data_IF_352918352875
#
_entry.id   IF_352918352875
#
_cell.length_a   1.000
_cell.length_b   1.000
_cell.length_c   1.000
_cell.angle_alpha   90.00
_cell.angle_beta   90.00
_cell.angle_gamma   90.00
#
_symmetry.space_group_name_H-M   'P 1'
#
loop_
_entity.id
_entity.type
_entity.pdbx_description
1 polymer ?
#
# COMPACT_ATOMS: atom_id res chain seq x y z
N UNK A 1 -60.46 -8.60 16.72
CA UNK A 1 -59.94 -9.58 16.18
C UNK A 1 -58.80 -9.67 15.37
N UNK A 2 -59.10 -8.57 14.29
CA UNK A 2 -58.13 -8.26 13.12
C UNK A 2 -57.09 -7.32 13.58
N UNK A 3 -57.26 -6.53 14.55
CA UNK A 3 -55.86 -4.99 14.63
C UNK A 3 -54.56 -5.86 15.68
N UNK A 4 -55.24 -7.34 16.38
CA UNK A 4 -54.20 -7.95 16.78
C UNK A 4 -53.56 -8.61 15.74
N UNK A 5 -53.48 -9.27 14.50
CA UNK A 5 -52.82 -9.67 13.66
C UNK A 5 -52.04 -8.64 12.95
N UNK A 6 -52.28 -7.35 12.70
CA UNK A 6 -51.37 -6.88 12.04
C UNK A 6 -50.28 -5.73 13.27
N UNK A 7 -50.26 -6.15 14.03
CA UNK A 7 -49.47 -5.91 15.27
C UNK A 7 -48.52 -6.58 15.37
N UNK A 8 -48.54 -7.94 15.50
CA UNK A 8 -47.85 -8.81 15.39
C UNK A 8 -47.04 -9.31 14.34
N UNK A 9 -47.80 -8.83 12.82
CA UNK A 9 -46.71 -8.75 11.51
C UNK A 9 -45.77 -7.58 11.72
N UNK A 10 -46.04 -6.16 11.86
CA UNK A 10 -45.44 -5.07 12.10
C UNK A 10 -44.14 -5.36 13.12
N UNK A 11 -44.16 -5.95 14.31
CA UNK A 11 -43.22 -6.07 15.55
C UNK A 11 -42.00 -7.15 14.42
N UNK A 12 -42.65 -8.53 13.93
CA UNK A 12 -41.78 -9.45 13.63
C UNK A 12 -40.76 -8.91 12.27
N UNK A 13 -41.71 -7.80 11.13
CA UNK A 13 -40.94 -7.79 10.08
C UNK A 13 -39.88 -6.67 10.61
N UNK A 14 -40.40 -5.75 11.89
CA UNK A 14 -39.42 -5.24 12.13
C UNK A 14 -37.97 -6.05 13.04
N UNK A 15 -38.39 -6.67 13.63
CA UNK A 15 -37.12 -7.55 14.07
C UNK A 15 -36.54 -8.47 12.57
N UNK A 16 -36.50 -8.75 11.58
CA UNK A 16 -36.22 -9.39 10.80
C UNK A 16 -35.12 -7.89 10.03
N UNK A 17 -35.72 -7.27 9.53
CA UNK A 17 -34.85 -5.94 9.45
C UNK A 17 -33.99 -5.39 10.30
N UNK A 18 -34.26 -5.39 11.34
CA UNK A 18 -32.63 -5.54 12.48
C UNK A 18 -31.93 -6.54 12.56
N UNK A 19 -32.07 -7.72 12.32
CA UNK A 19 -31.40 -8.37 11.90
C UNK A 19 -30.71 -8.73 11.29
N UNK A 20 -30.90 -8.24 9.94
CA UNK A 20 -30.65 -8.28 8.27
C UNK A 20 -29.64 -7.11 8.21
N UNK A 21 -30.08 -5.84 9.21
CA UNK A 21 -29.31 -4.93 9.29
C UNK A 21 -28.07 -4.76 10.42
N UNK A 22 -28.22 -5.74 11.46
CA UNK A 22 -26.92 -6.39 12.44
C UNK A 22 -26.30 -7.62 11.02
N UNK A 23 -26.76 -7.99 10.71
CA UNK A 23 -25.79 -8.71 9.99
C UNK A 23 -24.72 -8.44 8.32
N UNK A 24 -25.72 -7.38 7.80
CA UNK A 24 -24.98 -6.58 6.85
C UNK A 24 -24.37 -5.39 7.84
N UNK A 25 -24.31 -5.27 9.13
CA UNK A 25 -23.15 -4.17 9.86
C UNK A 25 -22.47 -5.23 10.52
N UNK A 26 -22.60 -6.29 10.49
CA UNK A 26 -21.08 -7.42 11.18
C UNK A 26 -20.15 -7.67 9.91
N UNK A 27 -21.12 -7.63 8.89
CA UNK A 27 -19.86 -8.24 7.41
C UNK A 27 -19.22 -7.09 7.43
N UNK A 28 -20.19 -5.54 7.20
CA UNK A 28 -19.27 -4.33 7.35
C UNK A 28 -18.34 -3.97 8.74
N UNK A 29 -18.21 -4.69 9.27
CA UNK A 29 -17.10 -3.89 10.71
C UNK A 29 -16.48 -5.68 10.94
N UNK A 30 -16.32 -6.63 10.20
CA UNK A 30 -15.81 -7.45 9.92
C UNK A 30 -14.51 -6.82 9.65
N UNK A 31 -13.38 -6.87 10.43
CA UNK A 31 -11.75 -6.79 10.42
C UNK A 31 -11.34 -5.23 10.41
N UNK A 32 -11.89 -4.76 10.99
CA UNK A 32 -11.08 -2.93 11.83
C UNK A 32 -10.02 -3.45 12.32
N UNK A 33 -10.06 -4.40 12.81
CA UNK A 33 -8.76 -4.66 14.27
C UNK A 33 -7.52 -4.87 13.48
N UNK A 34 -7.46 -5.97 12.13
CA UNK A 34 -6.26 -6.43 11.58
C UNK A 34 -5.61 -5.11 10.46
N UNK A 35 -6.81 -3.93 10.55
CA UNK A 35 -6.39 -3.33 8.91
C UNK A 35 -5.31 -2.19 9.71
N UNK A 36 -4.41 -2.13 11.27
CA UNK A 36 -3.79 -1.48 11.67
C UNK A 36 -2.18 -1.95 12.05
N UNK A 37 -1.42 -1.31 11.19
CA UNK A 37 0.33 -1.90 11.31
C UNK A 37 0.55 -2.22 13.13
N UNK A 38 0.90 -3.47 13.29
CA UNK A 38 1.41 -3.60 14.25
C UNK A 38 3.13 -2.64 14.41
N UNK A 39 3.82 -2.91 15.15
CA UNK A 39 4.71 -1.98 15.27
C UNK A 39 6.04 -2.73 16.14
N UNK A 40 7.27 -3.19 16.32
CA UNK A 40 8.18 -3.91 17.26
C UNK A 40 9.56 -2.57 17.64
N UNK A 41 9.91 -2.32 18.76
CA UNK A 41 11.13 -1.80 19.02
C UNK A 41 12.41 -2.71 18.83
N UNK A 42 13.60 -1.87 17.98
CA UNK A 42 14.44 -2.57 17.25
C UNK A 42 15.70 -1.35 17.57
N UNK A 43 16.51 -2.06 18.22
CA UNK A 43 18.08 -1.33 18.21
C UNK A 43 18.60 -1.01 16.86
N UNK A 44 19.33 -0.19 16.20
CA UNK A 44 20.22 0.42 15.28
C UNK A 44 21.33 -0.43 14.98
N UNK A 45 20.84 -1.26 13.82
CA UNK A 45 22.63 -2.50 12.92
C UNK A 45 23.83 -1.83 12.90
N UNK A 46 24.27 -0.67 13.44
CA UNK A 46 25.22 -0.08 12.87
C UNK A 46 26.08 0.90 13.75
N UNK A 47 26.23 0.78 14.76
CA UNK A 47 26.97 1.60 15.76
C UNK A 47 28.10 0.43 16.71
N UNK A 48 29.38 0.82 16.37
CA UNK A 48 30.52 0.55 17.60
C UNK A 48 30.37 0.92 18.63
N UNK A 49 29.07 1.69 19.22
CA UNK A 49 28.67 1.87 20.51
C UNK A 49 28.29 0.52 21.56
N UNK A 50 28.57 0.57 22.83
CA UNK A 50 28.35 -0.14 23.57
C UNK A 50 26.61 -0.63 23.42
N UNK A 51 26.25 -1.81 23.03
CA UNK A 51 24.81 -2.61 23.11
C UNK A 51 23.97 -2.56 23.71
N UNK A 52 24.31 -2.13 24.94
CA UNK A 52 23.39 -1.42 26.30
C UNK A 52 22.79 -0.23 25.98
N UNK A 53 23.67 0.79 25.04
CA UNK A 53 22.95 2.34 25.45
C UNK A 53 22.22 2.84 24.06
N UNK A 54 21.91 2.07 23.53
CA UNK A 54 21.39 2.29 21.83
C UNK A 54 20.17 2.45 22.03
N UNK A 55 19.62 3.44 21.52
CA UNK A 55 18.10 3.83 21.33
C UNK A 55 17.48 3.29 20.88
N UNK A 56 15.72 2.39 20.95
CA UNK A 56 14.75 1.72 20.39
C UNK A 56 14.45 2.86 19.88
N UNK A 57 14.07 2.32 18.36
CA UNK A 57 13.61 2.94 17.15
C UNK A 57 11.93 1.99 17.06
N UNK A 58 10.60 2.61 16.65
CA UNK A 58 9.76 2.00 16.27
C UNK A 58 9.75 1.18 14.99
N UNK A 59 9.94 0.13 14.32
CA UNK A 59 9.60 -0.28 13.26
C UNK A 59 8.35 -0.81 13.05
N UNK A 60 7.59 -0.70 12.31
CA UNK A 60 6.72 -1.78 11.56
C UNK A 60 7.17 -3.09 11.35
N UNK A 61 5.75 -3.75 12.11
CA UNK A 61 5.94 -5.76 11.87
C UNK A 61 5.47 -5.73 10.40
N UNK A 62 5.78 -6.26 9.34
CA UNK A 62 5.56 -6.67 7.98
C UNK A 62 4.58 -7.70 8.11
N UNK A 63 3.39 -7.67 7.89
CA UNK A 63 2.08 -8.71 7.94
C UNK A 63 1.90 -9.35 6.73
N UNK A 64 2.92 -9.41 5.69
CA UNK A 64 2.99 -10.09 4.66
C UNK A 64 3.47 -9.12 3.81
N UNK A 65 3.44 -10.03 2.68
CA UNK A 65 3.51 -9.11 1.37
C UNK A 65 1.95 -9.43 0.32
N UNK A 66 1.28 -8.30 0.04
CA UNK A 66 0.13 -8.95 -0.96
C UNK A 66 0.59 -8.46 -2.29
N UNK A 67 0.34 -9.44 -3.06
CA UNK A 67 0.76 -9.93 -4.73
C UNK A 67 -0.36 -8.85 -5.49
N UNK A 68 -0.23 -8.64 -6.41
CA UNK A 68 -0.84 -7.82 -7.57
C UNK A 68 -2.31 -8.46 -7.92
N UNK A 69 -2.57 -9.97 -8.00
CA UNK A 69 -3.07 -10.58 -8.33
C UNK A 69 -4.47 -10.42 -7.08
N UNK A 70 -3.71 -10.10 -6.11
CA UNK A 70 -4.73 -10.28 -4.98
C UNK A 70 -5.41 -8.58 -5.12
N UNK A 71 -4.52 -7.95 -5.12
CA UNK A 71 -4.99 -6.68 -6.10
C UNK A 71 -5.66 -6.40 -6.95
N UNK A 72 -5.76 -7.13 -7.94
CA UNK A 72 -6.93 -7.78 -9.17
C UNK A 72 -8.07 -8.07 -8.47
N UNK A 73 -8.23 -8.75 -8.29
CA UNK A 73 -9.67 -9.60 -7.51
C UNK A 73 -10.63 -8.46 -6.93
N UNK A 74 -9.83 -7.70 -5.81
CA UNK A 74 -10.51 -6.53 -4.92
C UNK A 74 -11.10 -5.51 -5.91
N UNK A 75 -10.14 -5.00 -7.25
CA UNK A 75 -10.64 -4.00 -8.09
C UNK A 75 -11.53 -4.60 -8.70
N UNK A 76 -11.35 -5.86 -9.09
CA UNK A 76 -12.48 -6.55 -10.59
C UNK A 76 -14.07 -6.63 -9.43
N UNK A 77 -13.89 -6.86 -8.16
CA UNK A 77 -15.15 -6.99 -7.40
C UNK A 77 -15.89 -5.55 -6.91
N UNK A 78 -14.58 -4.61 -7.21
CA UNK A 78 -15.81 -3.03 -6.88
C UNK A 78 -16.17 -2.51 -8.43
N UNK A 79 -15.40 -2.76 -9.32
CA UNK A 79 -15.46 -2.37 -10.82
C UNK A 79 -15.99 -2.93 -11.50
N UNK A 80 -16.48 -2.27 -12.67
CA UNK A 80 -17.12 -2.94 -13.78
C UNK A 80 -16.03 -3.67 -14.70
N UNK A 81 -14.31 -3.92 -14.64
CA UNK A 81 -13.42 -4.06 -15.19
C UNK A 81 -13.39 -5.84 -15.15
N UNK A 82 -13.56 -6.39 -15.85
CA UNK A 82 -12.22 -7.67 -15.72
C UNK A 82 -10.95 -8.10 -15.22
N UNK A 83 -10.73 -8.85 -14.36
CA UNK A 83 -9.29 -9.09 -13.98
C UNK A 83 -7.61 -8.92 -15.15
N UNK A 84 -8.36 -9.70 -16.47
CA UNK A 84 -7.73 -9.38 -17.88
C UNK A 84 -7.74 -8.32 -18.43
N UNK A 85 -8.29 -7.16 -18.13
CA UNK A 85 -8.07 -5.79 -18.40
C UNK A 85 -6.88 -4.86 -17.59
N UNK A 86 -7.72 -4.58 -16.02
CA UNK A 86 -6.95 -4.80 -15.46
C UNK A 86 -5.29 -5.14 -15.69
N UNK A 87 -4.67 -6.42 -15.51
CA UNK A 87 -3.75 -7.03 -15.93
C UNK A 87 -3.27 -6.04 -17.18
N UNK A 88 -3.73 -6.64 -18.34
CA UNK A 88 -3.56 -5.52 -19.84
C UNK A 88 -3.11 -4.29 -19.52
N UNK A 89 -3.98 -3.51 -18.87
CA UNK A 89 -3.58 -1.88 -18.62
C UNK A 89 -2.30 -2.14 -17.66
N UNK A 90 -2.19 -2.99 -16.79
CA UNK A 90 -0.80 -2.73 -15.52
C UNK A 90 0.15 -3.36 -17.08
N UNK A 91 0.18 -4.63 -17.56
CA UNK A 91 1.72 -4.59 -18.47
C UNK A 91 1.45 -3.14 -19.47
N UNK A 92 0.52 -2.73 -20.21
CA UNK A 92 0.61 -1.42 -21.29
C UNK A 92 1.67 -0.06 -20.13
N UNK A 93 1.17 -0.32 -18.89
CA UNK A 93 2.04 0.91 -17.97
C UNK A 93 3.05 0.45 -18.11
N UNK A 94 3.65 -0.42 -17.63
CA UNK A 94 4.87 -1.13 -17.40
C UNK A 94 6.07 -0.97 -18.74
N UNK A 95 5.34 -1.35 -19.29
CA UNK A 95 6.44 -1.50 -20.75
C UNK A 95 6.39 0.03 -21.26
N UNK A 96 5.49 1.03 -21.08
CA UNK A 96 5.41 2.92 -21.77
C UNK A 96 6.59 3.24 -20.70
N UNK A 97 6.52 3.08 -19.37
CA UNK A 97 7.49 3.38 -18.61
C UNK A 97 9.03 2.54 -18.72
N UNK A 98 9.07 1.81 -19.17
CA UNK A 98 10.45 0.97 -19.30
C UNK A 98 10.83 1.94 -20.74
N UNK A 99 10.31 2.05 -22.01
CA UNK A 99 10.62 2.35 -23.70
C UNK A 99 10.66 3.72 -22.76
N UNK A 100 10.11 4.62 -21.59
CA UNK A 100 10.46 6.31 -21.62
C UNK A 100 12.11 6.63 -20.83
N UNK A 101 11.79 5.68 -20.10
CA UNK A 101 13.44 5.13 -18.78
C UNK A 101 14.50 5.31 -20.21
N UNK A 102 14.50 4.53 -20.44
CA UNK A 102 15.04 3.52 -21.62
C UNK A 102 15.75 5.41 -22.65
N UNK A 103 14.50 5.89 -22.68
CA UNK A 103 15.09 6.99 -23.65
C UNK A 103 15.59 8.43 -22.81
N UNK A 104 15.70 7.71 -21.43
CA UNK A 104 16.40 8.89 -20.98
C UNK A 104 15.12 9.97 -20.06
N UNK A 105 14.03 9.73 -20.03
CA UNK A 105 12.81 10.88 -19.42
C UNK A 105 12.51 10.22 -17.76
N UNK A 106 12.09 11.18 -17.56
CA UNK A 106 11.35 11.02 -15.96
C UNK A 106 10.36 10.70 -16.41
N UNK A 107 9.17 9.78 -15.93
CA UNK A 107 7.87 8.81 -15.99
C UNK A 107 7.32 9.65 -14.47
N UNK A 108 6.62 10.30 -14.76
CA UNK A 108 5.25 10.58 -13.78
C UNK A 108 4.11 9.95 -13.87
N UNK A 109 3.80 9.01 -12.66
CA UNK A 109 2.62 8.18 -13.06
C UNK A 109 1.27 8.34 -12.05
N UNK A 110 0.50 9.82 -12.42
CA UNK A 110 0.08 10.53 -11.93
C UNK A 110 0.08 10.77 -10.79
N UNK A 111 -0.51 10.99 -9.84
CA UNK A 111 -0.63 10.92 -7.98
C UNK A 111 0.26 9.97 -7.24
N UNK A 112 0.70 8.91 -8.00
CA UNK A 112 1.79 7.59 -7.10
C UNK A 112 2.97 8.41 -6.92
N UNK A 113 3.80 8.60 -8.51
CA UNK A 113 5.24 9.31 -8.30
C UNK A 113 6.09 9.38 -9.17
N UNK A 114 7.01 9.39 -9.26
CA UNK A 114 8.18 9.97 -10.11
C UNK A 114 8.98 8.14 -10.36
N UNK A 115 9.17 7.82 -11.78
CA UNK A 115 10.54 6.99 -11.89
C UNK A 115 11.51 7.29 -12.85
N UNK A 116 12.41 7.60 -12.30
CA UNK A 116 14.18 7.71 -13.04
C UNK A 116 14.88 6.85 -12.84
N UNK A 117 15.55 6.55 -14.07
CA UNK A 117 16.38 5.63 -14.18
C UNK A 117 17.93 6.38 -13.16
N UNK A 118 18.98 5.38 -13.24
CA UNK A 118 20.05 5.73 -12.52
C UNK A 118 21.35 5.12 -13.21
N UNK A 119 22.14 6.01 -13.57
CA UNK A 119 23.39 5.45 -13.98
C UNK A 119 24.87 5.36 -13.25
N UNK A 120 25.61 4.52 -13.32
CA UNK A 120 26.71 4.07 -12.31
C UNK A 120 27.84 4.08 -13.30
N UNK A 121 28.83 5.13 -12.95
CA UNK A 121 30.28 4.75 -13.34
C UNK A 121 31.45 4.86 -12.86
N UNK A 122 32.35 4.48 -12.78
CA UNK A 122 34.09 4.61 -12.19
C UNK A 122 34.00 5.78 -12.05
N UNK A 123 34.46 6.82 -10.81
CA UNK A 123 34.59 8.09 -10.54
C UNK A 123 35.74 8.16 -11.05
N UNK A 124 36.32 9.22 -12.53
CA UNK A 124 37.15 9.82 -12.80
C UNK A 124 37.26 11.61 -12.75
N UNK A 125 38.85 11.57 -13.16
CA UNK A 125 38.71 12.86 -12.51
C UNK A 125 38.91 14.45 -13.95
N UNK A 126 38.69 13.20 -15.02
CA UNK A 126 38.60 14.00 -16.69
C UNK A 126 37.42 13.10 -17.05
N UNK A 127 36.78 14.03 -17.93
CA UNK A 127 35.64 14.05 -18.36
C UNK A 127 35.96 12.67 -19.69
N UNK A 128 36.93 13.02 -20.26
CA UNK A 128 37.59 12.37 -21.44
C UNK A 128 37.91 11.36 -21.21
N UNK A 129 37.92 10.61 -19.58
CA UNK A 129 38.33 9.06 -19.02
C UNK A 129 37.34 8.50 -19.17
N UNK A 130 36.36 9.01 -19.41
CA UNK A 130 35.13 8.14 -19.15
C UNK A 130 34.75 7.55 -20.81
N UNK A 131 34.71 6.02 -21.12
CA UNK A 131 34.29 5.70 -21.87
C UNK A 131 32.57 4.83 -21.67
N UNK A 132 31.89 5.25 -23.01
CA UNK A 132 30.82 4.61 -23.12
C UNK A 132 30.09 3.16 -22.52
N UNK A 133 31.26 2.24 -22.30
CA UNK A 133 31.57 0.99 -21.99
C UNK A 133 31.12 1.17 -20.60
N UNK A 134 31.93 1.77 -20.01
CA UNK A 134 32.03 1.75 -18.34
C UNK A 134 30.83 2.27 -17.61
N UNK A 135 29.94 3.10 -18.53
CA UNK A 135 28.80 3.12 -18.28
C UNK A 135 27.96 2.38 -17.83
N UNK A 136 27.12 2.30 -16.79
CA UNK A 136 25.97 0.97 -16.93
C UNK A 136 24.57 1.34 -15.71
N UNK A 137 23.89 0.54 -16.16
CA UNK A 137 22.52 0.77 -15.15
C UNK A 137 22.74 0.66 -14.15
N UNK A 138 22.80 0.96 -12.66
CA UNK A 138 21.96 0.71 -11.74
C UNK A 138 20.68 0.23 -11.44
N UNK A 139 20.20 1.58 -11.44
CA UNK A 139 18.43 0.80 -10.97
C UNK A 139 17.28 2.00 -11.82
N UNK A 140 16.33 1.76 -10.95
CA UNK A 140 15.22 2.69 -11.06
C UNK A 140 14.69 2.90 -10.33
N UNK A 141 14.81 4.24 -9.62
CA UNK A 141 14.41 5.11 -8.29
C UNK A 141 13.03 5.51 -8.43
N UNK A 142 12.04 4.77 -7.33
CA UNK A 142 11.15 5.69 -7.42
C UNK A 142 10.98 6.51 -6.09
N UNK A 143 10.25 7.99 -6.38
CA UNK A 143 10.00 8.51 -5.99
C UNK A 143 8.27 8.93 -5.60
N UNK A 144 7.96 8.41 -4.22
CA UNK A 144 6.43 9.02 -4.28
C UNK A 144 6.02 10.48 -4.17
N UNK A 145 5.01 10.38 -4.80
CA UNK A 145 4.34 12.18 -4.78
C UNK A 145 4.11 12.84 -3.45
N UNK A 146 4.00 13.99 -3.39
CA UNK A 146 3.65 14.73 -2.50
C UNK A 146 2.14 14.40 -1.74
N UNK A 147 1.57 14.17 -2.42
CA UNK A 147 -0.16 14.10 -2.29
C UNK A 147 -0.37 12.70 -2.16
N UNK A 148 0.33 11.57 -2.68
CA UNK A 148 0.35 10.28 -2.01
C UNK A 148 0.90 10.43 -0.46
N UNK A 149 2.28 10.39 -0.47
CA UNK A 149 2.80 11.02 1.09
C UNK A 149 1.90 11.02 2.32
N UNK A 150 0.76 12.44 1.73
CA UNK A 150 0.22 12.54 2.67
C UNK A 150 -1.51 11.97 3.13
N UNK A 151 -1.79 11.65 1.97
CA UNK A 151 -2.62 10.38 2.06
C UNK A 151 -2.51 9.28 2.73
N UNK A 152 -1.34 8.53 2.36
CA UNK A 152 -0.81 7.74 3.53
C UNK A 152 -0.95 7.68 4.74
N UNK A 153 0.10 9.45 4.82
CA UNK A 153 -0.01 9.90 6.15
C UNK A 153 -1.11 10.29 7.18
N UNK A 154 -2.08 10.45 6.40
CA UNK A 154 -3.26 10.96 7.16
C UNK A 154 -4.03 9.09 7.55
N UNK A 155 -3.54 8.14 6.60
CA UNK A 155 -3.91 6.70 6.82
C UNK A 155 -3.41 6.88 8.00
N UNK A 156 -2.38 6.78 8.30
CA UNK A 156 -1.57 6.53 9.28
C UNK A 156 -1.90 7.36 10.54
N UNK A 157 -2.32 8.27 11.21
CA UNK A 157 -2.58 9.15 11.72
C UNK A 157 -4.28 8.92 12.10
N UNK A 158 -5.19 8.33 11.27
CA UNK A 158 -6.18 7.76 11.94
C UNK A 158 -6.33 6.49 12.71
N UNK A 159 -5.12 5.74 12.16
CA UNK A 159 -4.80 4.03 12.60
C UNK A 159 -4.16 4.43 13.94
N UNK A 160 -3.71 5.62 14.61
CA UNK A 160 -2.97 5.41 15.72
C UNK A 160 -3.50 5.01 16.91
N UNK A 161 -4.89 5.03 16.81
CA UNK A 161 -5.38 4.52 18.37
C UNK A 161 -5.34 2.75 18.23
N UNK A 162 -4.85 2.04 16.65
CA UNK A 162 -5.52 0.87 17.04
C UNK A 162 -3.59 0.29 16.51
N UNK A 163 -3.01 0.86 16.26
CA UNK A 163 -1.47 0.30 16.54
C UNK A 163 -1.02 0.01 17.99
N UNK A 164 -0.70 -1.56 17.84
CA UNK A 164 -0.48 -2.35 19.18
C UNK A 164 1.52 -2.96 18.67
N UNK A 165 1.75 -3.02 20.39
CA UNK A 165 3.02 -3.50 20.34
C UNK A 165 2.53 -5.12 19.33
N UNK A 166 4.19 -5.62 19.46
CA UNK A 166 4.07 -6.90 18.57
C UNK A 166 3.98 -7.82 19.55
N UNK A 167 4.40 -7.57 20.77
CA UNK A 167 4.92 -8.75 22.48
C UNK A 167 3.46 -8.89 23.01
N UNK A 168 2.19 -8.03 22.70
CA UNK A 168 1.11 -8.54 23.21
C UNK A 168 0.94 -9.80 22.34
#
# INVERSE_FOLDING_TARGET
MIIQVAIVGYLTARQSLKCLLKGVLATLTHNRKDMYAKYDFRKKPSSKEDEDEQPLYPRIVSNGTIDFQQIVKEIAQASSFTPADIEGVQLAIENKISEYLVSGHHVQLGNLGYFSAKLKARPVMDAKEIHAQSIYFDNVNFRPSSSFRKKVRGFVEKAKSGFAHSAE
#
